data_IF_918963311375
#
_entry.id   IF_918963311375
#
_cell.length_a   1.000
_cell.length_b   1.000
_cell.length_c   1.000
_cell.angle_alpha   90.00
_cell.angle_beta   90.00
_cell.angle_gamma   90.00
#
_symmetry.space_group_name_H-M   'P 1'
#
loop_
_entity.id
_entity.type
_entity.pdbx_description
1 polymer ?
#
# COMPACT_ATOMS: atom_id res chain seq x y z
N UNK A 1 -20.78 -27.38 -11.59
CA UNK A 1 -20.37 -25.64 -12.01
C UNK A 1 -19.98 -24.58 -11.33
N UNK A 2 -19.08 -24.23 -11.66
CA UNK A 2 -18.54 -23.22 -10.79
C UNK A 2 -18.71 -22.16 -10.74
N UNK A 3 -18.71 -21.11 -9.87
CA UNK A 3 -19.09 -20.21 -9.56
C UNK A 3 -17.71 -19.18 -9.48
N UNK A 4 -18.20 -18.20 -10.25
CA UNK A 4 -16.69 -17.51 -10.29
C UNK A 4 -17.51 -16.63 -9.57
N UNK A 5 -16.84 -16.28 -8.53
CA UNK A 5 -16.46 -15.29 -7.45
C UNK A 5 -15.85 -13.95 -8.27
N UNK A 6 -16.87 -13.43 -8.81
CA UNK A 6 -15.91 -11.80 -9.53
C UNK A 6 -15.63 -11.04 -8.24
N UNK A 7 -14.70 -11.40 -7.24
CA UNK A 7 -14.00 -10.25 -6.34
C UNK A 7 -14.15 -8.94 -7.06
N UNK A 8 -14.87 -8.14 -6.22
CA UNK A 8 -15.20 -6.91 -6.84
C UNK A 8 -13.35 -6.20 -6.03
N UNK A 9 -12.76 -6.00 -7.20
CA UNK A 9 -11.81 -5.05 -6.71
C UNK A 9 -12.40 -3.33 -6.57
N UNK A 10 -12.78 -2.87 -5.54
CA UNK A 10 -12.90 -1.70 -4.76
C UNK A 10 -11.73 -0.88 -4.85
N UNK A 11 -11.33 -0.08 -5.87
CA UNK A 11 -10.98 1.28 -6.39
C UNK A 11 -11.45 2.22 -6.20
N UNK A 12 -11.47 2.27 -4.61
CA UNK A 12 -11.97 3.81 -4.06
C UNK A 12 -10.45 4.91 -4.70
N UNK A 13 -10.26 5.13 -5.79
CA UNK A 13 -10.15 6.11 -6.15
C UNK A 13 -10.90 7.27 -6.03
N UNK A 14 -10.57 7.71 -4.56
CA UNK A 14 -11.96 9.38 -4.73
C UNK A 14 -11.79 9.92 -5.90
N UNK A 15 -12.90 9.31 -6.65
CA UNK A 15 -12.89 9.88 -8.33
C UNK A 15 -12.70 11.60 -8.56
N UNK A 16 -11.60 11.80 -7.83
CA UNK A 16 -11.57 13.63 -7.88
C UNK A 16 -9.65 14.02 -7.34
N UNK A 17 -9.20 12.87 -7.00
CA UNK A 17 -8.33 13.18 -6.25
C UNK A 17 -6.70 12.66 -7.40
N UNK A 18 -5.61 13.86 -7.09
CA UNK A 18 -4.68 13.81 -8.15
C UNK A 18 -3.18 12.61 -7.79
N UNK A 19 -3.70 11.95 -6.61
CA UNK A 19 -3.06 10.98 -5.91
C UNK A 19 -3.32 9.73 -6.59
N UNK A 20 -2.22 8.80 -6.65
CA UNK A 20 -2.75 7.36 -7.39
C UNK A 20 -1.18 6.68 -6.21
N UNK A 21 -1.40 5.65 -5.21
CA UNK A 21 -0.40 4.27 -4.90
C UNK A 21 -1.03 3.15 -5.39
N UNK A 22 -0.11 2.53 -5.98
CA UNK A 22 0.19 1.39 -6.74
C UNK A 22 1.20 0.38 -6.02
N UNK A 23 1.09 -0.81 -5.71
CA UNK A 23 2.23 -1.78 -6.08
C UNK A 23 3.05 -2.09 -6.96
N UNK A 24 4.26 -2.36 -6.75
CA UNK A 24 5.48 -2.66 -8.32
C UNK A 24 4.77 -4.25 -9.19
N UNK A 25 4.74 -4.66 -8.01
CA UNK A 25 3.91 -6.20 -7.98
C UNK A 25 2.23 -6.33 -7.45
N UNK A 26 1.51 -7.41 -7.50
CA UNK A 26 0.35 -7.88 -6.69
C UNK A 26 0.64 -9.48 -6.01
N UNK A 27 1.96 -9.81 -6.95
CA UNK A 27 2.36 -11.23 -6.00
C UNK A 27 4.18 -10.81 -6.02
N UNK A 28 4.48 -11.00 -5.01
CA UNK A 28 5.52 -11.67 -4.36
C UNK A 28 6.15 -12.70 -4.06
N UNK A 29 7.28 -13.44 -4.12
CA UNK A 29 8.15 -14.17 -2.80
C UNK A 29 8.84 -13.78 -1.64
N UNK A 30 9.09 -14.20 -0.80
CA UNK A 30 9.66 -14.16 0.53
C UNK A 30 10.27 -13.50 0.77
N UNK A 31 11.57 -13.75 -0.30
CA UNK A 31 12.87 -12.58 -0.99
C UNK A 31 12.37 -11.88 -1.61
N UNK A 32 11.38 -11.11 -2.05
CA UNK A 32 11.32 -9.86 -3.36
C UNK A 32 10.72 -8.81 -2.38
N UNK A 33 11.42 -7.57 -3.07
CA UNK A 33 11.42 -6.47 -2.73
C UNK A 33 9.79 -5.34 -2.97
N UNK A 34 9.27 -5.38 -2.08
CA UNK A 34 7.64 -4.61 -2.39
C UNK A 34 7.85 -3.29 -2.10
N UNK A 35 7.60 -2.69 -3.28
CA UNK A 35 7.67 -1.42 -3.54
C UNK A 35 6.30 -0.67 -3.73
N UNK A 36 5.74 0.82 -3.03
CA UNK A 36 4.85 1.33 -3.63
C UNK A 36 5.16 2.49 -4.23
N UNK A 37 4.39 2.59 -5.39
CA UNK A 37 4.65 4.07 -6.32
C UNK A 37 3.61 4.76 -5.59
N UNK A 38 4.16 5.84 -5.89
CA UNK A 38 3.54 7.26 -5.76
C UNK A 38 3.19 8.02 -6.68
N UNK A 39 2.54 8.46 -7.57
CA UNK A 39 2.05 9.50 -8.68
C UNK A 39 1.05 10.63 -8.36
N UNK A 40 1.72 11.64 -8.16
CA UNK A 40 0.83 12.74 -7.88
C UNK A 40 0.66 13.27 -9.74
N UNK A 41 -0.42 13.54 -10.20
CA UNK A 41 -1.21 14.02 -11.12
C UNK A 41 -2.05 15.06 -11.42
N UNK A 42 -1.49 15.69 -10.05
CA UNK A 42 -2.10 16.91 -9.54
C UNK A 42 -1.28 17.51 -9.79
N UNK A 43 -1.92 20.06 -9.72
CA UNK A 43 -1.07 20.33 -10.18
C UNK A 43 -0.46 21.24 -9.01
N UNK A 44 -0.82 20.28 -7.92
CA UNK A 44 -0.07 21.16 -6.58
C UNK A 44 0.87 20.10 -5.72
N UNK A 45 2.07 20.11 -4.71
CA UNK A 45 2.85 19.29 -4.22
C UNK A 45 1.64 18.34 -3.75
N UNK A 46 2.17 17.17 -2.96
CA UNK A 46 1.54 16.54 -2.04
C UNK A 46 2.52 15.92 -1.01
N UNK A 47 1.91 15.91 0.59
CA UNK A 47 3.01 15.36 1.80
C UNK A 47 2.67 14.06 1.80
N UNK A 48 3.84 12.94 1.31
CA UNK A 48 3.65 11.52 1.59
C UNK A 48 4.82 11.28 2.82
N UNK A 49 4.66 10.21 3.37
CA UNK A 49 5.30 9.50 4.02
C UNK A 49 5.04 9.47 5.60
N UNK A 50 3.72 9.29 5.76
CA UNK A 50 3.17 8.59 7.03
C UNK A 50 3.37 7.06 6.60
N UNK A 51 3.77 6.49 8.21
CA UNK A 51 3.87 4.83 8.51
C UNK A 51 2.44 4.14 7.54
N UNK A 52 2.87 2.95 7.13
CA UNK A 52 1.85 1.67 6.53
C UNK A 52 1.81 1.14 7.02
N UNK A 53 0.54 0.40 7.23
CA UNK A 53 -0.07 -0.68 8.35
C UNK A 53 0.11 -1.93 7.08
N UNK A 54 0.44 -3.15 7.45
CA UNK A 54 0.11 -4.16 7.01
C UNK A 54 -0.93 -5.18 7.58
N UNK A 55 -1.71 -5.63 6.95
CA UNK A 55 -2.81 -7.06 7.59
C UNK A 55 -2.70 -7.91 6.53
N UNK A 56 -2.86 -9.39 7.38
CA UNK A 56 -2.88 -10.62 6.95
C UNK A 56 -4.28 -11.08 6.73
N UNK A 57 -4.75 -11.66 5.83
CA UNK A 57 -5.94 -12.03 5.88
C UNK A 57 -5.43 -13.77 6.55
N UNK A 58 -6.55 -13.80 7.66
CA UNK A 58 -6.75 -15.37 8.32
C UNK A 58 -7.91 -16.07 8.09
N UNK A 59 -8.29 -16.70 7.52
CA UNK A 59 -9.74 -17.10 7.39
C UNK A 59 -10.53 -15.95 6.62
N UNK A 60 -11.69 -15.70 7.36
CA UNK A 60 -12.39 -14.63 7.06
C UNK A 60 -11.57 -12.72 7.79
N UNK A 61 -11.06 -12.69 8.67
CA UNK A 61 -10.71 -11.84 9.46
C UNK A 61 -9.81 -11.26 9.21
N UNK A 62 -9.19 -9.63 9.04
CA UNK A 62 -7.83 -9.37 9.02
C UNK A 62 -7.18 -9.30 10.40
N UNK A 63 -5.72 -9.28 10.19
CA UNK A 63 -5.33 -9.26 11.03
C UNK A 63 -4.13 -8.47 11.17
N UNK A 64 -3.55 -7.58 12.00
CA UNK A 64 -2.30 -7.13 11.80
C UNK A 64 -1.13 -7.73 12.09
N UNK A 65 -0.05 -8.06 11.16
CA UNK A 65 1.23 -8.38 10.42
C UNK A 65 1.65 -7.40 10.54
N UNK A 66 1.96 -5.93 10.78
CA UNK A 66 2.80 -4.88 11.22
C UNK A 66 4.44 -5.60 11.51
N UNK A 67 5.17 -5.38 10.48
CA UNK A 67 6.56 -6.16 10.93
C UNK A 67 7.10 -5.27 12.27
N UNK A 68 6.75 -4.39 12.85
CA UNK A 68 7.55 -3.40 13.62
C UNK A 68 6.15 -3.33 15.08
N UNK A 69 6.83 -3.25 16.17
CA UNK A 69 6.00 -3.23 17.87
C UNK A 69 5.55 -1.49 17.76
N UNK A 70 5.41 -0.30 16.95
CA UNK A 70 5.42 0.86 17.46
C UNK A 70 5.83 1.48 15.86
N UNK A 71 4.79 2.52 15.56
CA UNK A 71 4.26 3.33 14.75
C UNK A 71 5.20 4.47 14.87
N UNK A 72 6.45 4.95 15.86
CA UNK A 72 6.64 6.04 16.46
C UNK A 72 8.21 5.54 16.08
N UNK A 73 8.60 4.34 15.54
CA UNK A 73 9.76 4.09 15.63
C UNK A 73 10.53 3.81 14.09
N UNK A 74 9.84 3.90 13.11
CA UNK A 74 10.17 4.70 11.56
C UNK A 74 9.08 5.59 10.95
N UNK A 75 8.54 6.49 12.08
CA UNK A 75 7.94 8.21 11.43
C UNK A 75 8.76 8.49 10.45
N UNK A 76 8.15 8.16 8.48
CA UNK A 76 9.20 8.66 8.19
C UNK A 76 8.56 10.11 7.94
N UNK A 77 9.99 10.72 7.38
CA UNK A 77 9.59 12.36 7.64
C UNK A 77 9.10 12.40 6.72
N UNK A 78 7.99 13.84 6.76
CA UNK A 78 6.78 13.62 5.71
C UNK A 78 7.73 14.31 4.32
N UNK A 79 7.56 13.66 3.51
CA UNK A 79 7.95 14.03 2.26
C UNK A 79 7.44 14.76 1.06
N UNK A 80 7.52 15.78 0.23
CA UNK A 80 6.71 15.97 -0.68
C UNK A 80 7.15 15.50 -1.99
N UNK A 81 6.10 15.46 -2.75
CA UNK A 81 5.61 14.72 -4.16
C UNK A 81 5.68 15.73 -4.69
N UNK A 82 6.66 16.76 -5.60
CA UNK A 82 5.93 17.50 -6.72
C UNK A 82 4.37 17.21 -7.32
N UNK A 83 4.19 18.41 -8.07
CA UNK A 83 3.15 18.18 -9.13
C UNK A 83 3.57 17.23 -10.36
N UNK A 84 2.92 16.37 -11.02
CA UNK A 84 3.18 15.32 -12.07
C UNK A 84 4.36 14.49 -11.50
N UNK A 85 4.74 14.49 -10.13
CA UNK A 85 5.59 13.31 -9.81
C UNK A 85 5.30 12.20 -9.81
N UNK A 86 6.20 11.38 -9.47
CA UNK A 86 6.20 9.91 -9.32
C UNK A 86 7.54 9.34 -8.41
N UNK A 87 7.39 8.87 -7.23
CA UNK A 87 8.50 8.42 -6.66
C UNK A 87 8.11 6.83 -6.27
N UNK A 88 8.80 6.15 -5.74
CA UNK A 88 8.89 4.56 -4.83
C UNK A 88 9.39 4.80 -3.35
N UNK A 89 8.72 4.17 -2.30
CA UNK A 89 8.84 3.96 -1.61
C UNK A 89 8.52 2.26 -0.96
N UNK A 90 9.94 1.73 -0.89
CA UNK A 90 10.45 0.18 -0.06
C UNK A 90 9.62 0.26 0.75
N UNK A 91 9.00 -1.06 0.88
CA UNK A 91 7.81 -1.40 1.69
C UNK A 91 8.85 -2.70 2.49
N UNK A 92 8.62 -3.32 3.68
CA UNK A 92 9.23 -4.38 4.00
C UNK A 92 8.41 -5.63 4.22
N UNK A 93 8.59 -6.69 3.61
CA UNK A 93 8.08 -7.93 3.37
C UNK A 93 8.53 -8.88 4.13
N UNK A 94 9.77 -8.51 4.45
CA UNK A 94 10.66 -9.76 4.32
C UNK A 94 10.87 -10.84 5.64
N UNK A 95 10.34 -9.98 6.71
CA UNK A 95 9.41 -10.55 8.04
C UNK A 95 7.79 -11.84 7.96
N UNK A 96 7.14 -11.19 6.71
CA UNK A 96 6.00 -11.60 6.36
C UNK A 96 6.27 -13.33 5.46
N UNK A 97 5.53 -14.42 6.18
CA UNK A 97 4.97 -15.52 5.35
C UNK A 97 4.43 -15.64 4.28
N UNK A 98 4.01 -16.72 3.99
CA UNK A 98 3.33 -17.27 2.46
C UNK A 98 1.81 -16.83 3.03
N UNK A 99 0.91 -15.85 2.12
CA UNK A 99 -0.63 -15.70 2.45
C UNK A 99 -0.78 -14.20 1.63
N UNK A 100 -2.31 -14.18 1.76
CA UNK A 100 -2.82 -12.97 0.79
C UNK A 100 -2.82 -11.63 2.17
N UNK A 101 -2.11 -10.40 1.52
CA UNK A 101 -2.42 -8.93 2.52
C UNK A 101 -2.69 -7.99 1.92
N UNK A 102 -2.66 -7.18 2.79
CA UNK A 102 -3.07 -5.40 2.65
C UNK A 102 -2.42 -4.45 2.83
N UNK A 103 -1.76 -3.21 2.43
CA UNK A 103 -0.93 -2.47 2.82
C UNK A 103 -1.78 -1.22 2.92
N UNK A 104 -2.22 -0.89 4.15
CA UNK A 104 -2.78 0.54 3.90
C UNK A 104 -1.47 1.96 4.17
N UNK A 105 -1.89 2.87 3.51
CA UNK A 105 -1.11 3.67 3.19
C UNK A 105 -2.15 5.44 3.05
N UNK A 106 -1.45 6.04 4.59
CA UNK A 106 -1.93 7.27 4.50
C UNK A 106 -0.73 8.51 3.34
N UNK A 107 -1.65 9.25 2.94
CA UNK A 107 -1.21 10.11 2.10
C UNK A 107 -2.25 11.56 2.62
N UNK A 108 -1.04 13.01 2.50
CA UNK A 108 -1.35 14.30 2.85
C UNK A 108 -1.81 14.80 1.73
N UNK A 109 -2.72 15.63 1.43
CA UNK A 109 -2.97 16.04 0.50
C UNK A 109 -3.94 17.80 1.06
N UNK A 110 -3.77 18.31 -0.07
CA UNK A 110 -4.57 19.98 0.24
C UNK A 110 -6.02 19.43 0.47
N UNK A 111 -6.83 19.59 1.58
CA UNK A 111 -7.79 19.51 1.75
C UNK A 111 -8.31 18.68 2.76
N UNK A 112 -7.62 17.20 2.90
CA UNK A 112 -7.30 16.05 3.82
C UNK A 112 -6.10 15.07 3.99
N UNK A 113 -6.84 14.08 4.41
CA UNK A 113 -5.66 12.78 3.95
C UNK A 113 -6.71 11.41 3.26
N UNK A 114 -6.25 11.24 2.35
CA UNK A 114 -6.24 9.94 1.55
C UNK A 114 -5.91 8.82 2.43
N UNK A 115 -6.91 7.83 2.32
CA UNK A 115 -5.90 6.33 2.53
C UNK A 115 -6.03 5.07 1.38
N UNK A 116 -4.66 4.76 1.33
CA UNK A 116 -4.86 3.62 0.04
C UNK A 116 -4.87 2.56 0.79
N UNK A 117 -5.67 1.73 0.44
CA UNK A 117 -5.41 -0.04 0.53
C UNK A 117 -5.17 -0.85 -0.66
N UNK A 118 -4.09 -1.04 -0.88
CA UNK A 118 -3.68 -2.05 -1.50
C UNK A 118 -3.22 -3.96 -1.16
N UNK A 119 -3.91 -4.72 -2.23
CA UNK A 119 -4.29 -5.87 -1.24
C UNK A 119 -2.61 -6.71 -2.60
N UNK A 120 -1.69 -7.65 -1.92
CA UNK A 120 -1.13 -8.42 -2.64
C UNK A 120 -0.57 -9.90 -1.87
N UNK A 121 -0.30 -11.08 -2.50
CA UNK A 121 0.05 -11.98 -2.47
C UNK A 121 1.59 -11.97 -1.83
N UNK A 122 2.20 -13.19 -0.97
CA UNK A 122 3.16 -13.81 -0.81
C UNK A 122 3.01 -15.15 -1.09
N UNK A 123 3.65 -15.89 -2.20
CA UNK A 123 3.81 -17.13 -2.50
C UNK A 123 5.37 -17.72 -2.36
N UNK A 124 5.44 -19.31 -2.46
CA UNK A 124 6.94 -19.54 -2.77
C UNK A 124 7.32 -19.09 -4.14
N UNK A 125 8.46 -18.76 -4.15
CA UNK A 125 9.55 -18.14 -5.01
C UNK A 125 9.52 -19.38 -6.10
N UNK A 126 9.31 -19.19 -7.57
CA UNK A 126 9.31 -20.34 -8.60
C UNK A 126 11.11 -20.11 -8.22
#
# INVERSE_FOLDING_TARGET
MGSFVAMRFFLVTPSGFPVSVKLNRDTFSVNDRAELIFTNRGWKEVTYGGPYEIERLDGEDWMEASPFPSPVAWVPEPRVLPAWGTTRQKIKIDTLGLGHYRVHKKVDIEGGEAIFTLEFDIREGE
#
